data_IF_791453625492
#
_entry.id   IF_791453625492
#
_cell.length_a   1.000
_cell.length_b   1.000
_cell.length_c   1.000
_cell.angle_alpha   90.00
_cell.angle_beta   90.00
_cell.angle_gamma   90.00
#
_symmetry.space_group_name_H-M   'P 1'
#
loop_
_entity.id
_entity.type
_entity.pdbx_description
1 polymer ?
#
# COMPACT_ATOMS: atom_id res chain seq x y z
N UNK A 1 -25.63 -17.68 -63.66
CA UNK A 1 -24.83 -18.72 -62.67
C UNK A 1 -23.65 -18.05 -61.90
N UNK A 2 -24.17 -17.70 -60.77
CA UNK A 2 -23.50 -17.44 -59.20
C UNK A 2 -23.76 -18.02 -58.27
N UNK A 3 -23.03 -19.07 -57.47
CA UNK A 3 -23.82 -19.82 -55.94
C UNK A 3 -22.65 -19.19 -55.21
N UNK A 4 -23.62 -18.64 -54.49
CA UNK A 4 -23.41 -18.45 -53.15
C UNK A 4 -23.13 -19.48 -52.10
N UNK A 5 -21.82 -19.30 -51.21
CA UNK A 5 -22.15 -20.68 -49.81
C UNK A 5 -21.47 -19.38 -48.93
N UNK A 6 -22.42 -19.41 -47.70
CA UNK A 6 -22.44 -19.29 -46.61
C UNK A 6 -21.77 -20.14 -45.11
N UNK A 7 -20.64 -20.08 -44.55
CA UNK A 7 -20.56 -20.36 -43.11
C UNK A 7 -19.52 -19.89 -42.42
N UNK A 8 -19.08 -19.52 -41.25
CA UNK A 8 -19.31 -19.61 -40.26
C UNK A 8 -18.66 -20.26 -39.03
N UNK A 9 -17.92 -19.78 -38.61
CA UNK A 9 -16.67 -20.01 -37.65
C UNK A 9 -16.95 -20.95 -36.53
N UNK A 10 -16.86 -22.10 -36.32
CA UNK A 10 -17.47 -22.67 -34.74
C UNK A 10 -16.90 -24.58 -35.33
N UNK A 11 -16.02 -24.62 -34.85
CA UNK A 11 -15.74 -26.26 -34.65
C UNK A 11 -13.79 -26.21 -34.73
N UNK A 12 -12.87 -26.56 -33.37
CA UNK A 12 -12.18 -26.89 -33.27
C UNK A 12 -11.56 -26.87 -31.99
N UNK A 13 -11.87 -27.40 -30.82
CA UNK A 13 -11.34 -27.76 -29.24
C UNK A 13 -11.29 -28.84 -29.16
N UNK A 14 -10.51 -29.43 -28.60
CA UNK A 14 -9.94 -31.18 -28.17
C UNK A 14 -9.21 -31.90 -29.34
N UNK A 15 -7.97 -31.66 -29.09
CA UNK A 15 -6.98 -33.07 -28.58
C UNK A 15 -5.36 -32.47 -29.28
N UNK A 16 -4.37 -32.61 -28.64
CA UNK A 16 -3.40 -33.00 -28.59
C UNK A 16 -2.84 -32.25 -27.63
N UNK A 17 -2.29 -32.87 -26.33
CA UNK A 17 -1.23 -32.99 -25.48
C UNK A 17 -0.17 -33.99 -25.70
N UNK A 18 0.96 -34.12 -25.37
CA UNK A 18 2.56 -34.74 -25.14
C UNK A 18 3.15 -34.22 -26.41
N UNK A 19 4.21 -33.24 -26.02
CA UNK A 19 5.85 -33.30 -26.03
C UNK A 19 6.35 -31.89 -26.45
N UNK A 20 7.16 -32.06 -25.16
CA UNK A 20 8.17 -31.02 -24.68
C UNK A 20 9.34 -31.53 -24.57
N UNK A 21 10.33 -31.12 -25.30
CA UNK A 21 11.76 -31.90 -24.92
C UNK A 21 12.36 -30.50 -24.26
N UNK A 22 12.85 -30.88 -23.45
CA UNK A 22 13.73 -29.90 -22.55
C UNK A 22 15.04 -29.79 -22.81
N UNK A 23 15.41 -28.98 -23.81
CA UNK A 23 16.97 -28.67 -24.22
C UNK A 23 17.07 -27.99 -22.74
N UNK A 24 18.11 -28.88 -22.46
CA UNK A 24 19.37 -28.18 -21.00
C UNK A 24 20.70 -27.54 -21.58
N UNK A 25 20.57 -26.23 -21.18
CA UNK A 25 22.08 -25.65 -21.39
C UNK A 25 22.13 -24.92 -20.23
N UNK A 26 23.76 -25.11 -20.04
CA UNK A 26 24.79 -25.49 -18.73
C UNK A 26 26.02 -23.98 -19.08
N UNK A 27 25.96 -23.38 -18.22
CA UNK A 27 27.20 -23.06 -18.15
C UNK A 27 27.74 -22.54 -16.50
N UNK A 28 28.18 -22.85 -16.15
CA UNK A 28 29.20 -22.61 -15.25
C UNK A 28 29.05 -21.38 -14.69
N UNK A 29 29.00 -20.84 -13.37
CA UNK A 29 29.86 -20.36 -12.65
C UNK A 29 30.08 -20.30 -10.76
N UNK A 30 31.23 -20.74 -10.39
CA UNK A 30 31.81 -21.29 -9.24
C UNK A 30 31.84 -20.59 -8.24
N UNK A 31 31.19 -21.41 -6.79
CA UNK A 31 30.80 -21.01 -5.65
C UNK A 31 31.42 -22.05 -4.89
N UNK A 32 32.57 -21.77 -3.69
CA UNK A 32 32.92 -22.45 -2.67
C UNK A 32 32.38 -23.11 -1.67
N UNK A 33 33.23 -24.24 -1.73
CA UNK A 33 32.64 -25.32 -0.44
C UNK A 33 32.72 -24.66 1.24
N UNK A 34 31.30 -25.14 1.58
CA UNK A 34 31.46 -25.23 2.98
C UNK A 34 30.15 -26.41 3.49
N UNK A 35 30.90 -27.76 3.62
CA UNK A 35 30.40 -29.18 4.03
C UNK A 35 29.90 -28.89 5.45
N UNK A 36 28.52 -29.40 5.84
CA UNK A 36 28.23 -29.83 6.79
C UNK A 36 27.29 -30.96 7.04
N UNK A 37 27.66 -32.27 7.22
CA UNK A 37 26.81 -33.52 7.25
C UNK A 37 25.53 -33.58 8.04
N UNK A 38 24.61 -33.80 7.51
CA UNK A 38 23.56 -34.56 8.15
C UNK A 38 22.95 -35.97 7.49
N UNK A 39 22.84 -37.20 7.73
CA UNK A 39 22.88 -38.44 7.26
C UNK A 39 21.63 -38.49 6.90
N UNK A 40 20.61 -39.32 5.92
CA UNK A 40 19.39 -39.57 5.72
C UNK A 40 19.58 -41.05 4.65
N UNK A 41 19.24 -41.90 5.23
CA UNK A 41 19.50 -43.61 5.45
C UNK A 41 18.98 -43.98 3.86
N UNK A 42 19.90 -45.31 3.12
CA UNK A 42 18.84 -46.03 2.09
C UNK A 42 17.87 -46.45 2.18
N UNK A 43 17.07 -46.92 0.92
CA UNK A 43 16.52 -48.00 0.71
C UNK A 43 16.33 -48.32 -0.57
N UNK A 44 17.24 -49.00 -1.24
CA UNK A 44 17.12 -49.09 -3.11
C UNK A 44 16.19 -49.85 -3.38
N UNK A 45 16.07 -50.07 -4.07
CA UNK A 45 15.02 -50.57 -5.33
C UNK A 45 16.06 -51.76 -6.54
N UNK A 46 14.85 -53.22 -5.61
CA UNK A 46 15.65 -54.23 -6.55
C UNK A 46 14.25 -55.21 -6.85
N UNK A 47 13.62 -55.43 -7.78
CA UNK A 47 12.40 -56.08 -8.48
C UNK A 47 12.92 -57.33 -7.65
N UNK A 48 11.33 -58.59 -7.32
CA UNK A 48 11.17 -59.56 -7.75
C UNK A 48 9.65 -60.55 -8.17
N UNK A 49 10.16 -60.70 -9.26
CA UNK A 49 9.18 -61.52 -9.61
C UNK A 49 9.33 -62.86 -9.08
N UNK A 50 7.93 -63.11 -8.57
CA UNK A 50 7.22 -64.63 -8.03
C UNK A 50 5.94 -64.99 -8.01
N UNK A 51 5.10 -65.45 -8.99
CA UNK A 51 3.86 -66.21 -9.10
C UNK A 51 3.13 -66.54 -7.92
N UNK A 52 1.72 -66.21 -7.93
CA UNK A 52 0.94 -67.07 -7.13
C UNK A 52 -0.48 -66.70 -7.98
N UNK A 53 -1.24 -68.25 -8.30
CA UNK A 53 -2.40 -68.36 -8.62
C UNK A 53 -3.28 -68.28 -7.74
N UNK A 54 -4.28 -67.46 -7.38
CA UNK A 54 -5.37 -66.96 -6.77
C UNK A 54 -6.81 -67.06 -7.92
N UNK A 55 -7.27 -68.17 -7.35
CA UNK A 55 -8.67 -68.63 -8.37
C UNK A 55 -9.87 -67.93 -7.53
N UNK A 56 -10.09 -66.51 -8.28
CA UNK A 56 -11.09 -65.92 -8.23
C UNK A 56 -12.47 -66.35 -8.49
N UNK A 57 -14.17 -66.90 -7.45
CA UNK A 57 -14.88 -67.31 -8.27
C UNK A 57 -15.38 -66.38 -8.96
N UNK A 58 -16.12 -67.48 -10.24
CA UNK A 58 -17.20 -66.57 -11.29
C UNK A 58 -17.75 -65.69 -10.47
N UNK A 59 -17.75 -63.92 -10.42
CA UNK A 59 -18.66 -63.28 -9.79
C UNK A 59 -20.14 -62.87 -11.50
N UNK A 60 -20.94 -62.63 -11.08
CA UNK A 60 -22.01 -62.69 -12.61
C UNK A 60 -21.53 -61.24 -13.18
N UNK A 61 -21.79 -61.64 -14.39
CA UNK A 61 -21.11 -59.89 -15.01
C UNK A 61 -22.82 -59.08 -14.53
N UNK A 62 -22.33 -57.54 -14.46
CA UNK A 62 -22.52 -56.78 -14.10
C UNK A 62 -23.30 -56.44 -15.54
N UNK A 63 -24.77 -56.58 -15.84
CA UNK A 63 -25.19 -56.29 -17.31
C UNK A 63 -24.64 -54.83 -18.01
N UNK A 64 -24.49 -54.91 -19.42
CA UNK A 64 -24.14 -53.50 -20.07
C UNK A 64 -25.02 -52.12 -20.28
N UNK A 65 -26.15 -53.20 -19.51
CA UNK A 65 -27.12 -52.00 -18.82
C UNK A 65 -27.15 -50.78 -17.58
N UNK A 66 -26.27 -51.60 -16.74
CA UNK A 66 -25.79 -51.27 -15.31
C UNK A 66 -25.01 -50.17 -15.62
N UNK A 67 -23.86 -50.27 -16.52
CA UNK A 67 -22.76 -49.36 -16.87
C UNK A 67 -23.41 -48.54 -17.63
N UNK A 68 -24.40 -48.41 -18.72
CA UNK A 68 -25.38 -47.72 -19.44
C UNK A 68 -26.03 -46.54 -18.31
N UNK A 69 -26.43 -47.09 -17.24
CA UNK A 69 -27.21 -46.75 -16.65
C UNK A 69 -26.31 -45.25 -15.13
N UNK A 70 -24.98 -45.60 -15.04
CA UNK A 70 -24.42 -45.25 -14.61
C UNK A 70 -23.50 -44.19 -15.07
N UNK A 71 -23.29 -44.17 -16.32
CA UNK A 71 -23.09 -43.25 -17.03
C UNK A 71 -23.99 -42.15 -17.35
N UNK A 72 -25.46 -42.66 -17.42
CA UNK A 72 -26.33 -41.50 -17.46
C UNK A 72 -26.37 -41.02 -16.16
N UNK A 73 -26.47 -41.47 -15.08
CA UNK A 73 -27.03 -40.62 -13.95
C UNK A 73 -25.29 -39.69 -13.44
N UNK A 74 -23.71 -40.08 -14.21
CA UNK A 74 -22.84 -39.54 -13.98
C UNK A 74 -22.97 -38.11 -14.91
N UNK A 75 -23.54 -38.31 -16.10
CA UNK A 75 -23.90 -37.46 -17.32
C UNK A 75 -24.87 -36.13 -16.38
N UNK A 76 -25.69 -36.47 -15.73
CA UNK A 76 -26.93 -35.80 -15.70
C UNK A 76 -26.17 -34.86 -14.01
N UNK A 77 -25.32 -35.81 -13.53
CA UNK A 77 -24.76 -34.89 -12.10
C UNK A 77 -24.02 -33.71 -12.96
N UNK A 78 -23.10 -33.84 -13.91
CA UNK A 78 -22.72 -32.92 -14.53
C UNK A 78 -22.65 -32.11 -14.95
N UNK A 79 -24.04 -32.18 -15.97
CA UNK A 79 -24.69 -30.97 -16.48
C UNK A 79 -25.49 -30.50 -15.36
N UNK A 80 -25.94 -30.78 -14.50
CA UNK A 80 -26.01 -30.06 -13.11
C UNK A 80 -25.47 -29.47 -12.28
N UNK A 81 -24.20 -29.35 -12.21
CA UNK A 81 -23.45 -28.34 -11.57
C UNK A 81 -22.72 -27.67 -12.98
N UNK A 82 -23.05 -28.16 -14.03
CA UNK A 82 -22.54 -26.69 -14.99
C UNK A 82 -23.66 -25.80 -15.06
N UNK A 83 -25.06 -26.15 -15.22
CA UNK A 83 -26.07 -25.44 -15.07
C UNK A 83 -26.59 -25.13 -14.10
N UNK A 84 -25.43 -25.36 -12.81
CA UNK A 84 -25.88 -24.08 -11.25
C UNK A 84 -24.87 -22.94 -11.55
N UNK A 85 -23.78 -23.74 -11.97
CA UNK A 85 -22.03 -22.41 -12.21
C UNK A 85 -23.18 -21.93 -13.50
N UNK A 86 -23.62 -21.85 -14.69
CA UNK A 86 -24.03 -20.91 -15.65
C UNK A 86 -25.35 -20.15 -15.10
N UNK A 87 -26.47 -20.30 -14.09
CA UNK A 87 -27.26 -19.85 -13.47
C UNK A 87 -26.59 -18.79 -12.32
N UNK A 88 -25.18 -19.65 -11.73
CA UNK A 88 -24.67 -18.42 -10.73
C UNK A 88 -23.93 -16.90 -11.08
N UNK A 89 -23.39 -17.49 -12.79
CA UNK A 89 -22.60 -16.25 -13.91
C UNK A 89 -23.99 -15.73 -14.14
N UNK A 90 -25.13 -16.52 -14.52
CA UNK A 90 -26.08 -15.23 -14.56
C UNK A 90 -26.84 -14.32 -14.24
N UNK A 91 -26.82 -14.79 -12.99
CA UNK A 91 -27.54 -13.83 -11.09
C UNK A 91 -26.01 -12.84 -10.87
N UNK A 92 -25.10 -13.02 -10.98
CA UNK A 92 -24.04 -12.23 -11.14
C UNK A 92 -23.77 -11.41 -12.06
N UNK A 93 -24.41 -11.32 -13.39
CA UNK A 93 -24.23 -10.51 -14.76
C UNK A 93 -25.64 -9.67 -14.42
N UNK A 94 -26.65 -10.19 -13.61
CA UNK A 94 -28.01 -9.19 -13.34
C UNK A 94 -27.61 -8.37 -12.44
N UNK A 95 -26.95 -8.97 -10.96
CA UNK A 95 -26.34 -8.11 -9.96
C UNK A 95 -25.59 -7.18 -10.61
N UNK A 96 -24.67 -7.22 -11.34
CA UNK A 96 -23.68 -5.96 -12.08
C UNK A 96 -24.64 -5.37 -13.48
N UNK A 97 -25.55 -5.45 -13.03
CA UNK A 97 -26.93 -4.60 -14.64
C UNK A 97 -28.03 -3.81 -13.46
N UNK A 98 -27.67 -4.35 -11.93
CA UNK A 98 -28.08 -3.58 -10.85
C UNK A 98 -27.77 -2.40 -10.15
N UNK A 99 -26.19 -2.57 -10.74
CA UNK A 99 -25.08 -2.16 -9.90
C UNK A 99 -24.82 -0.54 -10.83
N UNK A 100 -25.83 -0.93 -12.37
CA UNK A 100 -24.95 0.20 -13.21
C UNK A 100 -25.54 1.35 -13.17
N UNK A 101 -25.27 2.73 -12.65
CA UNK A 101 -26.29 3.84 -13.06
C UNK A 101 -27.12 4.54 -14.25
N UNK A 102 -28.42 4.64 -14.12
CA UNK A 102 -29.29 5.13 -15.18
C UNK A 102 -28.59 5.13 -16.23
N UNK A 103 -28.78 4.61 -17.44
CA UNK A 103 -28.56 3.86 -19.06
C UNK A 103 -28.26 5.96 -19.32
N UNK A 104 -29.18 6.96 -18.73
CA UNK A 104 -29.17 8.32 -19.46
C UNK A 104 -28.19 8.87 -19.21
N UNK A 105 -27.90 8.81 -17.59
CA UNK A 105 -26.08 9.35 -17.09
C UNK A 105 -25.15 8.56 -18.24
N UNK A 106 -25.30 7.22 -18.19
CA UNK A 106 -23.93 6.79 -19.06
C UNK A 106 -23.84 7.12 -20.60
N UNK A 107 -24.81 7.81 -21.30
CA UNK A 107 -24.76 8.19 -22.41
C UNK A 107 -24.23 9.68 -22.68
N UNK A 108 -24.60 10.43 -21.24
CA UNK A 108 -23.94 11.78 -21.13
C UNK A 108 -22.67 11.76 -20.67
N UNK A 109 -22.06 10.18 -20.36
CA UNK A 109 -20.69 10.09 -19.93
C UNK A 109 -19.87 9.88 -21.36
N UNK A 110 -20.03 9.53 -22.41
CA UNK A 110 -19.43 9.44 -23.28
C UNK A 110 -18.87 10.41 -24.27
N UNK A 111 -19.15 11.44 -23.80
CA UNK A 111 -18.84 12.53 -24.78
C UNK A 111 -17.69 12.96 -24.02
N UNK A 112 -17.33 12.95 -22.81
CA UNK A 112 -16.05 13.29 -21.96
C UNK A 112 -15.12 12.44 -22.61
N UNK A 113 -13.90 12.81 -22.98
CA UNK A 113 -12.75 11.56 -23.04
C UNK A 113 -12.14 11.67 -21.77
N UNK A 114 -12.29 10.25 -21.82
CA UNK A 114 -11.85 9.55 -20.29
C UNK A 114 -10.25 9.87 -20.00
N UNK A 115 -9.66 10.25 -18.53
CA UNK A 115 -8.46 10.53 -18.26
C UNK A 115 -7.79 9.44 -18.14
N UNK A 116 -6.82 9.91 -18.85
CA UNK A 116 -5.74 8.56 -18.16
C UNK A 116 -5.11 8.49 -16.64
N UNK A 117 -5.69 9.19 -15.68
CA UNK A 117 -5.57 9.02 -14.33
C UNK A 117 -6.86 8.38 -13.68
N UNK A 118 -6.47 7.77 -12.90
CA UNK A 118 -7.34 6.70 -12.00
C UNK A 118 -7.18 7.25 -10.88
N UNK A 119 -7.82 7.72 -9.71
CA UNK A 119 -7.72 8.00 -8.16
C UNK A 119 -7.95 6.30 -7.36
N UNK A 120 -7.56 6.24 -6.55
CA UNK A 120 -7.35 5.21 -5.44
C UNK A 120 -7.41 5.45 -4.19
N UNK A 121 -8.19 5.21 -3.49
CA UNK A 121 -8.61 5.59 -1.79
C UNK A 121 -9.03 4.00 -1.42
N UNK A 122 -8.58 4.09 0.17
CA UNK A 122 -9.50 3.01 1.03
C UNK A 122 -10.40 3.36 2.18
N UNK A 123 -11.76 2.73 2.28
CA UNK A 123 -12.81 2.85 3.14
C UNK A 123 -13.54 1.47 3.13
N UNK A 124 -13.19 0.64 4.67
CA UNK A 124 -13.71 -0.13 4.58
C UNK A 124 -13.90 -0.41 6.28
N UNK A 125 -14.60 -1.45 6.91
CA UNK A 125 -15.23 -1.31 8.17
C UNK A 125 -16.84 -0.82 7.96
N UNK A 126 -16.53 -0.70 9.40
CA UNK A 126 -18.21 0.36 9.61
C UNK A 126 -18.34 1.70 9.03
N UNK A 127 -19.15 1.65 7.93
CA UNK A 127 -19.35 2.95 7.26
C UNK A 127 -19.04 4.29 8.37
N UNK A 128 -18.29 5.62 7.66
CA UNK A 128 -18.29 6.09 8.74
C UNK A 128 -18.46 7.62 7.93
N UNK A 129 -19.58 8.44 8.63
CA UNK A 129 -20.38 9.54 7.67
C UNK A 129 -19.21 10.46 7.14
N UNK A 130 -18.22 10.79 8.36
CA UNK A 130 -17.54 11.71 7.56
C UNK A 130 -16.73 11.49 6.92
N UNK A 131 -16.05 10.39 6.32
CA UNK A 131 -15.06 10.10 5.16
C UNK A 131 -15.97 9.53 4.11
N UNK A 132 -17.39 9.01 4.42
CA UNK A 132 -17.91 9.05 3.23
C UNK A 132 -18.36 9.90 2.47
N UNK A 133 -18.93 10.95 3.61
CA UNK A 133 -18.78 12.84 2.97
C UNK A 133 -18.02 13.37 2.55
N UNK A 134 -16.70 12.97 3.13
CA UNK A 134 -15.21 13.52 2.07
C UNK A 134 -15.00 12.39 0.60
N UNK A 135 -15.49 11.86 1.12
CA UNK A 135 -14.97 11.05 -0.24
C UNK A 135 -16.29 11.23 -1.43
N UNK A 136 -17.31 11.39 -0.99
CA UNK A 136 -18.37 11.95 -2.28
C UNK A 136 -18.02 13.20 -3.42
N UNK A 137 -17.34 14.13 -1.85
CA UNK A 137 -16.69 15.23 -2.50
C UNK A 137 -15.71 15.07 -3.85
N UNK A 138 -15.06 13.76 -4.59
CA UNK A 138 -14.26 13.64 -5.03
C UNK A 138 -15.72 13.70 -6.57
N UNK A 139 -16.32 12.84 -6.28
CA UNK A 139 -17.21 12.31 -7.19
C UNK A 139 -17.41 13.60 -8.64
N UNK A 140 -17.72 15.02 -8.30
CA UNK A 140 -17.95 16.32 -9.24
C UNK A 140 -16.86 16.52 -9.84
N UNK A 141 -15.81 16.24 -8.82
CA UNK A 141 -14.63 15.85 -9.65
C UNK A 141 -14.15 15.39 -10.50
N UNK A 142 -13.98 14.12 -10.32
CA UNK A 142 -14.32 12.99 -11.03
C UNK A 142 -15.01 13.00 -12.42
N UNK A 143 -16.32 13.29 -12.30
CA UNK A 143 -17.14 13.43 -13.65
C UNK A 143 -16.76 14.80 -14.50
N UNK A 144 -15.88 16.11 -13.47
CA UNK A 144 -15.57 16.92 -14.89
C UNK A 144 -14.45 17.12 -15.50
N UNK A 145 -13.56 16.03 -15.06
CA UNK A 145 -12.33 15.28 -15.79
C UNK A 145 -12.09 14.18 -16.08
N UNK A 146 -13.25 13.25 -15.78
CA UNK A 146 -13.36 12.03 -16.70
C UNK A 146 -12.57 11.22 -15.96
N UNK A 147 -12.41 10.98 -14.41
CA UNK A 147 -10.98 10.07 -13.28
C UNK A 147 -12.08 9.56 -13.57
N UNK A 148 -11.50 7.78 -13.36
CA UNK A 148 -11.74 6.87 -12.61
C UNK A 148 -11.29 6.78 -11.46
N UNK A 149 -12.27 6.59 -10.33
CA UNK A 149 -12.29 6.04 -9.04
C UNK A 149 -12.23 4.74 -8.25
N UNK A 150 -11.18 4.13 -7.58
CA UNK A 150 -11.42 2.66 -7.21
C UNK A 150 -11.47 3.07 -5.83
N UNK A 151 -12.64 2.33 -4.80
CA UNK A 151 -11.91 2.49 -3.66
C UNK A 151 -11.93 0.83 -2.70
N UNK A 152 -10.91 0.60 -1.91
CA UNK A 152 -10.98 -0.55 -1.34
C UNK A 152 -11.99 -0.27 -0.20
N UNK A 153 -12.92 -1.16 -0.19
CA UNK A 153 -13.94 -1.28 0.84
C UNK A 153 -14.20 -2.66 1.79
N UNK A 154 -13.08 -3.16 1.86
CA UNK A 154 -12.96 -4.22 2.91
C UNK A 154 -11.46 -4.44 2.93
N UNK A 155 -11.19 -4.75 4.31
CA UNK A 155 -9.77 -4.79 4.60
C UNK A 155 -9.29 -6.28 4.21
N UNK A 156 -8.14 -5.87 3.26
CA UNK A 156 -7.27 -6.87 2.97
C UNK A 156 -6.36 -7.51 3.57
N UNK A 157 -5.22 -6.91 4.42
CA UNK A 157 -3.99 -7.08 4.90
C UNK A 157 -4.35 -6.45 6.56
N UNK A 158 -3.41 -6.89 7.37
CA UNK A 158 -3.32 -6.64 8.72
C UNK A 158 -2.84 -5.21 8.86
N UNK A 159 -3.10 -4.14 9.80
CA UNK A 159 -2.06 -2.93 9.99
C UNK A 159 -2.33 -2.19 8.79
N UNK A 160 -1.07 -0.89 8.17
CA UNK A 160 -0.86 -0.47 7.35
C UNK A 160 -0.97 -1.32 5.47
N UNK A 161 -1.24 -2.36 5.42
CA UNK A 161 -0.91 -2.80 4.49
C UNK A 161 -2.03 -3.18 3.47
N UNK A 162 -2.88 -3.19 3.53
CA UNK A 162 -4.17 -3.04 2.80
C UNK A 162 -3.65 -1.98 1.57
N UNK A 163 -3.49 -0.57 1.28
CA UNK A 163 -3.18 0.07 0.78
C UNK A 163 -1.85 -0.06 -0.25
N UNK A 164 -0.81 -0.46 0.66
CA UNK A 164 0.37 -1.06 -0.36
C UNK A 164 -0.23 -2.35 -1.35
N UNK A 165 -0.83 -3.19 -0.94
CA UNK A 165 -1.67 -4.36 -1.54
C UNK A 165 -2.85 -4.19 -2.52
N UNK A 166 -3.35 -2.94 -2.19
CA UNK A 166 -4.28 -2.64 -3.16
C UNK A 166 -3.82 -1.88 -4.42
N UNK A 167 -3.28 -0.85 -4.18
CA UNK A 167 -2.01 -0.18 -4.91
C UNK A 167 -1.54 -1.31 -6.31
N UNK A 168 -0.59 -2.13 -5.53
CA UNK A 168 -0.25 -3.14 -6.51
C UNK A 168 -1.00 -3.94 -6.86
N UNK A 169 -2.48 -4.56 -6.68
CA UNK A 169 -3.10 -4.95 -7.53
C UNK A 169 -4.04 -4.07 -8.76
N UNK A 170 -4.09 -2.88 -8.40
CA UNK A 170 -4.56 -2.14 -9.29
C UNK A 170 -3.00 -1.70 -10.47
N UNK A 171 -2.08 -1.48 -9.96
CA UNK A 171 -0.75 -1.49 -10.85
C UNK A 171 -0.94 -2.79 -12.17
N UNK A 172 -0.89 -4.00 -11.24
CA UNK A 172 -1.05 -5.31 -12.16
C UNK A 172 -1.94 -5.29 -13.04
N UNK A 173 -3.48 -4.97 -12.66
CA UNK A 173 -4.62 -4.90 -13.54
C UNK A 173 -4.59 -3.98 -14.74
N UNK A 174 -4.16 -2.78 -14.45
CA UNK A 174 -3.71 -1.92 -15.27
C UNK A 174 -2.47 -2.27 -16.88
N UNK A 175 -1.37 -2.87 -16.10
CA UNK A 175 -0.45 -3.37 -17.04
C UNK A 175 -0.94 -4.75 -17.53
N UNK A 176 -1.54 -5.47 -17.42
CA UNK A 176 -2.44 -6.36 -18.34
C UNK A 176 -3.63 -5.81 -19.32
N UNK A 177 -3.87 -4.56 -19.49
CA UNK A 177 -4.29 -3.96 -20.71
C UNK A 177 -3.26 -3.68 -21.58
N UNK A 178 -3.93 -3.39 -23.07
CA UNK A 178 -3.45 -2.69 -23.88
C UNK A 178 -2.79 -1.48 -22.95
N UNK A 179 -1.41 -1.02 -23.68
CA UNK A 179 -1.20 0.66 -23.47
C UNK A 179 -2.17 2.01 -23.68
N UNK A 180 -3.28 1.51 -25.07
CA UNK A 180 -4.02 2.75 -25.99
C UNK A 180 -5.50 2.34 -24.68
N UNK A 181 -5.64 1.15 -23.72
CA UNK A 181 -7.00 0.90 -22.70
C UNK A 181 -6.51 1.21 -21.39
N UNK A 182 -5.02 1.26 -20.97
CA UNK A 182 -4.62 1.40 -19.78
C UNK A 182 -4.94 2.77 -19.30
N UNK A 183 -4.78 2.81 -17.83
CA UNK A 183 -4.21 4.59 -17.31
C UNK A 183 -2.65 4.84 -17.29
N UNK A 184 -2.44 6.00 -17.38
CA UNK A 184 -1.25 5.95 -17.31
C UNK A 184 -0.64 6.62 -16.08
N UNK A 185 -1.72 6.95 -15.00
CA UNK A 185 -1.18 7.18 -13.91
C UNK A 185 -2.53 7.30 -12.59
N UNK A 186 -1.70 6.55 -11.52
CA UNK A 186 -2.51 6.16 -10.17
C UNK A 186 -1.74 7.16 -8.95
N UNK A 187 -3.29 8.03 -8.59
CA UNK A 187 -3.36 9.04 -7.67
C UNK A 187 -3.76 8.26 -6.39
N UNK A 188 -3.05 8.08 -5.23
CA UNK A 188 -3.45 7.40 -4.11
C UNK A 188 -4.01 8.54 -3.59
N UNK A 189 -5.07 8.45 -2.43
CA UNK A 189 -5.64 9.68 -1.29
C UNK A 189 -6.15 9.42 -0.01
N UNK A 190 -5.77 9.14 0.94
CA UNK A 190 -6.46 8.92 2.19
C UNK A 190 -7.75 9.21 2.47
N UNK A 191 -8.84 8.60 3.14
CA UNK A 191 -9.83 8.98 3.34
C UNK A 191 -9.94 10.24 4.21
N UNK A 192 -8.81 10.77 5.12
CA UNK A 192 -9.62 12.46 5.68
C UNK A 192 -8.68 13.58 4.66
N UNK A 193 -8.71 13.07 3.44
CA UNK A 193 -8.61 14.39 2.65
C UNK A 193 -9.55 15.47 2.18
N UNK A 194 -10.20 16.08 2.55
CA UNK A 194 -11.31 17.05 2.06
C UNK A 194 -10.92 18.01 0.78
N UNK A 195 -11.40 17.65 -0.47
CA UNK A 195 -11.43 18.56 -1.90
C UNK A 195 -12.02 19.65 -1.47
N UNK A 196 -11.29 20.63 -1.65
CA UNK A 196 -11.78 22.40 -1.00
C UNK A 196 -11.66 23.31 -3.18
N UNK A 197 -10.89 22.60 -3.94
CA UNK A 197 -11.06 22.81 -5.82
C UNK A 197 -11.66 22.03 -6.20
N UNK A 198 -12.61 22.27 -6.93
CA UNK A 198 -12.99 21.01 -7.79
C UNK A 198 -12.55 21.23 -9.51
N UNK A 199 -12.15 22.75 -9.22
CA UNK A 199 -11.64 22.91 -10.25
C UNK A 199 -10.49 22.67 -11.15
N UNK A 200 -9.13 22.10 -10.57
CA UNK A 200 -7.56 21.98 -10.40
C UNK A 200 -7.41 20.57 -10.74
N UNK A 201 -7.02 20.58 -12.91
CA UNK A 201 -6.95 19.36 -13.00
C UNK A 201 -5.71 18.45 -12.08
N UNK A 202 -5.55 17.62 -11.86
CA UNK A 202 -4.74 16.36 -11.45
C UNK A 202 -3.51 16.78 -12.66
N UNK A 203 -3.77 16.62 -13.88
CA UNK A 203 -2.71 16.58 -14.76
C UNK A 203 -1.38 17.53 -15.09
N UNK A 204 -2.13 18.91 -14.05
CA UNK A 204 -0.98 19.79 -13.66
C UNK A 204 -0.03 19.53 -12.89
N UNK A 205 -0.27 18.22 -12.49
CA UNK A 205 0.63 17.77 -11.23
C UNK A 205 1.78 16.73 -11.57
N UNK A 206 1.59 16.53 -13.03
CA UNK A 206 2.71 15.60 -13.47
C UNK A 206 3.65 15.96 -14.35
N UNK A 207 4.66 15.12 -14.60
CA UNK A 207 6.64 15.71 -15.20
C UNK A 207 5.70 15.73 -16.75
N UNK A 208 6.51 17.01 -16.87
CA UNK A 208 6.56 17.31 -18.31
C UNK A 208 7.21 15.85 -19.07
N UNK A 209 6.83 16.15 -20.11
CA UNK A 209 7.06 14.07 -20.89
C UNK A 209 8.83 14.36 -21.31
N UNK A 210 8.41 15.71 -21.95
CA UNK A 210 9.66 15.72 -22.73
C UNK A 210 11.42 15.80 -21.92
N UNK A 211 11.52 16.09 -20.76
CA UNK A 211 12.60 15.95 -19.53
C UNK A 211 12.31 15.11 -18.68
N UNK A 212 11.44 14.48 -17.98
CA UNK A 212 11.06 13.91 -16.90
C UNK A 212 10.21 12.78 -17.24
N UNK A 213 9.80 12.28 -18.58
CA UNK A 213 9.32 11.00 -18.29
C UNK A 213 9.95 9.44 -17.47
N UNK A 214 11.83 9.84 -16.94
CA UNK A 214 11.83 8.31 -16.22
C UNK A 214 11.16 8.46 -15.40
N UNK A 215 10.79 9.86 -14.60
CA UNK A 215 9.89 10.01 -13.66
C UNK A 215 8.50 9.01 -13.37
N UNK A 216 8.61 8.07 -12.39
CA UNK A 216 7.83 7.31 -12.11
C UNK A 216 6.65 7.35 -10.94
N UNK A 217 7.06 7.96 -9.67
CA UNK A 217 6.29 8.19 -8.60
C UNK A 217 6.75 10.27 -8.01
N UNK A 218 5.27 10.46 -7.85
CA UNK A 218 5.24 11.68 -7.32
C UNK A 218 5.17 11.92 -5.64
N UNK A 219 5.60 12.38 -5.42
CA UNK A 219 5.40 12.48 -3.70
C UNK A 219 5.75 13.83 -2.85
N UNK A 220 5.32 13.13 -1.37
CA UNK A 220 5.59 14.97 -1.03
C UNK A 220 6.41 14.76 0.74
N UNK A 221 6.79 15.41 1.04
CA UNK A 221 7.39 15.49 2.21
C UNK A 221 6.53 16.41 3.41
N UNK A 222 7.01 16.10 4.64
CA UNK A 222 6.14 17.02 5.62
C UNK A 222 7.17 17.28 6.73
N UNK A 223 7.24 17.51 8.25
CA UNK A 223 8.07 17.59 8.89
C UNK A 223 8.93 16.56 9.44
N UNK A 224 8.32 15.19 8.89
CA UNK A 224 8.81 13.93 10.03
C UNK A 224 9.12 13.08 8.33
N UNK A 225 9.35 13.96 7.26
CA UNK A 225 9.70 12.82 6.02
C UNK A 225 8.67 12.74 5.34
N UNK A 226 8.52 11.54 4.15
CA UNK A 226 7.49 11.42 3.42
C UNK A 226 6.07 11.24 4.08
N UNK A 227 5.23 11.87 3.44
CA UNK A 227 3.53 11.98 3.70
C UNK A 227 3.51 11.43 2.58
N UNK A 228 2.60 10.18 2.97
CA UNK A 228 1.80 9.48 1.85
C UNK A 228 0.38 9.06 1.59
N UNK A 229 -0.20 10.31 2.46
CA UNK A 229 -1.66 10.59 2.13
C UNK A 229 -2.03 11.08 0.90
N UNK A 230 -1.37 11.49 -0.42
CA UNK A 230 -1.70 11.35 -1.65
C UNK A 230 -0.40 11.45 -1.67
N UNK A 231 -0.24 10.95 -3.30
CA UNK A 231 0.86 10.38 -4.11
C UNK A 231 0.51 9.94 -5.44
N UNK A 232 1.55 10.24 -6.23
CA UNK A 232 1.09 9.47 -7.74
C UNK A 232 2.36 8.92 -8.06
N UNK A 233 1.58 7.82 -8.98
CA UNK A 233 2.41 6.44 -9.40
C UNK A 233 1.93 6.19 -10.83
N UNK A 234 2.84 6.37 -11.65
CA UNK A 234 2.78 5.49 -12.90
C UNK A 234 2.29 4.31 -13.13
N UNK A 235 1.66 3.58 -14.12
CA UNK A 235 1.56 2.84 -14.54
C UNK A 235 2.73 2.07 -15.37
N UNK A 236 3.25 1.66 -14.24
CA UNK A 236 4.94 0.72 -14.84
C UNK A 236 4.90 0.12 -14.38
N UNK A 237 6.01 -0.57 -14.89
CA UNK A 237 6.90 -2.00 -14.44
C UNK A 237 8.12 -1.41 -12.89
N UNK A 238 8.48 -0.10 -12.91
CA UNK A 238 8.99 0.30 -11.71
C UNK A 238 8.07 0.48 -10.47
N UNK A 239 6.90 0.80 -10.67
CA UNK A 239 5.67 1.08 -9.97
C UNK A 239 5.67 0.04 -8.65
N UNK A 240 5.27 -1.78 -9.75
CA UNK A 240 4.94 -2.67 -9.37
C UNK A 240 6.24 -2.90 -8.47
N UNK A 241 7.30 -2.77 -9.17
CA UNK A 241 9.00 -3.17 -7.83
C UNK A 241 8.67 -2.37 -7.07
N UNK A 242 8.68 -1.20 -7.05
CA UNK A 242 8.52 -0.33 -6.02
C UNK A 242 7.27 -0.53 -4.61
N UNK A 243 6.14 -0.69 -4.94
CA UNK A 243 5.41 -1.05 -3.99
C UNK A 243 5.39 -2.41 -3.47
N UNK A 244 6.05 -3.59 -4.04
CA UNK A 244 6.64 -4.80 -3.86
C UNK A 244 7.35 -4.73 -2.70
N UNK A 245 8.51 -4.18 -3.28
CA UNK A 245 9.66 -3.43 -1.87
C UNK A 245 8.89 -2.66 -0.52
N UNK A 246 7.92 -1.75 -0.59
CA UNK A 246 7.13 -1.34 0.82
C UNK A 246 6.44 -2.57 0.95
N UNK A 247 5.77 -3.06 0.24
CA UNK A 247 4.90 -4.49 0.67
C UNK A 247 5.71 -5.34 1.82
N UNK A 248 6.92 -5.66 1.44
CA UNK A 248 7.88 -6.39 1.42
C UNK A 248 8.38 -6.22 2.60
N UNK A 249 8.21 -5.29 3.24
CA UNK A 249 9.39 -4.73 4.25
C UNK A 249 9.06 -5.43 5.29
N UNK A 250 7.63 -5.55 6.02
CA UNK A 250 7.13 -5.87 7.20
C UNK A 250 7.28 -7.84 7.26
N UNK A 251 7.80 -8.44 6.00
CA UNK A 251 8.14 -9.39 6.27
C UNK A 251 9.86 -9.72 6.27
N UNK A 252 10.74 -8.98 5.78
CA UNK A 252 12.06 -9.22 5.21
C UNK A 252 12.87 -8.35 6.23
N UNK A 253 12.22 -7.42 6.93
CA UNK A 253 12.64 -6.65 8.43
C UNK A 253 11.78 -6.33 9.12
N UNK A 254 11.19 -7.28 9.87
CA UNK A 254 10.05 -7.08 11.26
C UNK A 254 10.79 -6.28 11.83
N UNK A 255 11.98 -6.40 12.29
CA UNK A 255 12.82 -5.30 13.64
C UNK A 255 12.14 -4.24 12.99
N UNK A 256 12.32 -3.41 12.03
CA UNK A 256 12.52 -1.86 11.88
C UNK A 256 11.72 -1.32 12.30
N UNK A 257 11.95 0.00 12.71
CA UNK A 257 10.87 0.80 13.74
C UNK A 257 10.10 1.48 12.93
N UNK A 258 9.00 1.26 11.78
CA UNK A 258 7.79 1.92 10.93
C UNK A 258 7.24 2.57 11.95
N UNK A 259 7.49 3.75 12.53
CA UNK A 259 6.67 4.77 13.39
C UNK A 259 5.11 4.95 12.54
N UNK A 260 5.13 5.39 11.65
CA UNK A 260 4.21 5.62 10.81
C UNK A 260 3.48 4.39 9.65
N UNK A 261 3.75 3.13 9.98
CA UNK A 261 3.52 1.64 9.43
C UNK A 261 3.98 1.65 7.89
N UNK A 262 3.47 1.57 6.78
CA UNK A 262 3.34 2.37 5.36
C UNK A 262 3.89 3.27 4.59
N UNK A 263 3.90 4.33 5.51
CA UNK A 263 4.56 5.28 5.53
C UNK A 263 5.82 5.75 5.78
N UNK A 264 6.35 4.88 6.83
CA UNK A 264 7.60 5.23 7.19
C UNK A 264 8.48 3.76 6.02
N UNK A 265 7.79 2.80 5.61
CA UNK A 265 8.11 1.93 5.18
C UNK A 265 8.67 2.41 3.33
N UNK A 266 7.94 3.12 2.80
CA UNK A 266 7.98 3.79 1.67
C UNK A 266 8.77 5.16 1.94
N UNK A 267 8.64 5.70 2.79
CA UNK A 267 10.11 6.79 3.24
C UNK A 267 11.33 6.26 3.26
N UNK A 268 11.72 4.79 3.49
CA UNK A 268 12.57 4.68 3.61
C UNK A 268 13.40 4.00 1.83
N UNK A 269 12.05 3.13 0.68
CA UNK A 269 12.62 3.31 -0.29
C UNK A 269 12.79 4.20 -1.21
N UNK A 270 12.00 4.93 -0.96
CA UNK A 270 11.95 6.62 -2.11
C UNK A 270 14.02 7.19 -1.58
N UNK A 271 14.38 6.58 -0.66
CA UNK A 271 15.79 7.19 -0.84
C UNK A 271 16.94 6.02 -0.96
N UNK A 272 16.14 4.92 -1.32
CA UNK A 272 16.94 3.80 -1.91
C UNK A 272 17.52 3.85 -3.25
N UNK A 273 18.57 3.73 -3.33
CA UNK A 273 19.41 4.08 -4.99
C UNK A 273 18.66 3.32 -6.17
N UNK A 274 18.02 2.32 -5.77
CA UNK A 274 17.21 1.40 -6.86
C UNK A 274 16.53 2.01 -7.61
N UNK A 275 15.46 3.23 -6.82
CA UNK A 275 14.50 3.66 -6.95
C UNK A 275 14.58 5.11 -7.36
N UNK A 276 15.02 6.14 -6.51
CA UNK A 276 15.10 7.40 -6.24
C UNK A 276 15.41 7.92 -7.49
N UNK A 277 16.56 7.46 -8.55
CA UNK A 277 16.16 8.24 -9.48
C UNK A 277 14.94 8.73 -10.26
N UNK A 278 13.79 7.34 -9.70
CA UNK A 278 13.10 7.92 -10.70
C UNK A 278 11.65 8.44 -9.85
N UNK A 279 11.99 9.08 -8.86
CA UNK A 279 11.20 9.81 -7.97
C UNK A 279 11.55 11.32 -8.30
N UNK A 280 10.15 11.94 -7.70
CA UNK A 280 9.97 13.62 -7.56
C UNK A 280 9.30 14.06 -6.33
N UNK A 281 10.06 14.47 -5.37
CA UNK A 281 9.54 15.01 -4.30
C UNK A 281 9.20 16.36 -4.86
N UNK A 282 7.43 16.84 -4.90
CA UNK A 282 7.53 18.24 -5.08
C UNK A 282 6.59 18.85 -3.73
N UNK A 283 6.32 20.25 -3.94
CA UNK A 283 6.37 20.72 -2.74
C UNK A 283 4.41 19.93 -2.27
N UNK A 284 4.78 19.97 -0.80
CA UNK A 284 3.31 19.15 -0.06
C UNK A 284 1.83 19.68 -0.76
N UNK A 285 1.80 21.17 -0.78
CA UNK A 285 0.93 22.22 -0.90
C UNK A 285 -0.31 21.68 -1.90
N UNK A 286 0.64 21.29 -2.94
CA UNK A 286 0.15 21.43 -3.72
C UNK A 286 -1.15 20.20 -3.89
N UNK A 287 -0.98 19.36 -3.35
CA UNK A 287 -1.85 18.18 -3.75
C UNK A 287 -1.93 17.39 -2.08
N UNK A 288 -1.62 17.72 -1.13
CA UNK A 288 -1.05 17.64 0.18
C UNK A 288 -1.26 18.17 1.27
N UNK A 289 -1.74 19.24 1.41
CA UNK A 289 -1.53 20.64 2.32
C UNK A 289 -2.19 20.34 3.10
N UNK A 290 -1.77 20.53 4.47
CA UNK A 290 -2.35 20.49 5.44
C UNK A 290 -3.10 22.01 5.93
N UNK A 291 -3.87 21.78 6.97
CA UNK A 291 -5.33 22.75 6.84
C UNK A 291 -4.52 24.33 7.72
N UNK A 292 -3.27 24.21 7.84
CA UNK A 292 -2.27 25.34 8.62
C UNK A 292 -2.81 25.74 9.89
N UNK A 293 -2.39 27.21 10.13
CA UNK A 293 -2.84 27.45 11.39
C UNK A 293 -4.24 28.48 11.23
N UNK A 294 -4.80 28.30 10.69
CA UNK A 294 -6.57 28.94 10.48
C UNK A 294 -7.28 28.52 11.32
N UNK A 295 -8.11 29.46 12.09
CA UNK A 295 -8.81 29.40 13.21
C UNK A 295 -8.79 28.58 14.27
N UNK A 296 -7.83 29.27 15.14
CA UNK A 296 -7.42 28.24 16.14
C UNK A 296 -7.88 28.69 17.42
N UNK A 297 -8.98 27.00 17.76
CA UNK A 297 -10.30 26.99 18.68
C UNK A 297 -9.17 25.79 19.13
N UNK A 298 -8.59 26.18 20.72
CA UNK A 298 -8.04 25.21 21.48
C UNK A 298 -7.27 24.81 20.33
N UNK A 299 -6.27 24.57 19.64
CA UNK A 299 -5.38 23.77 19.30
C UNK A 299 -5.65 23.14 18.10
N UNK A 300 -7.21 23.28 17.49
CA UNK A 300 -7.41 22.19 15.89
C UNK A 300 -7.14 22.80 15.02
N UNK A 301 -7.37 24.30 14.77
CA UNK A 301 -7.08 25.05 13.31
C UNK A 301 -7.67 24.52 12.45
N UNK A 302 -9.29 24.81 12.52
CA UNK A 302 -10.41 23.87 12.09
C UNK A 302 -11.55 25.40 11.61
N UNK A 303 -10.76 26.51 11.61
CA UNK A 303 -11.94 27.69 10.70
C UNK A 303 -11.33 27.81 9.52
N UNK A 304 -11.52 27.40 8.36
CA UNK A 304 -11.38 27.84 6.76
C UNK A 304 -11.13 29.30 6.33
N UNK A 305 -11.80 29.82 6.85
CA UNK A 305 -12.72 31.29 6.71
C UNK A 305 -11.77 32.30 7.70
N UNK A 306 -11.23 31.89 8.63
CA UNK A 306 -10.16 32.90 9.66
C UNK A 306 -8.94 33.08 8.74
N UNK A 307 -8.71 33.67 8.83
CA UNK A 307 -7.15 34.00 8.17
C UNK A 307 -5.95 33.21 8.83
N UNK A 308 -4.60 32.72 8.17
CA UNK A 308 -3.81 32.01 8.68
C UNK A 308 -2.98 32.70 10.36
N UNK A 309 -2.80 31.97 11.54
CA UNK A 309 -2.41 32.97 12.42
C UNK A 309 -0.34 32.98 11.77
N UNK A 310 -0.09 31.81 11.32
CA UNK A 310 0.83 31.28 11.07
C UNK A 310 1.19 30.89 9.66
N UNK A 311 2.43 31.40 8.93
CA UNK A 311 2.57 31.09 7.36
C UNK A 311 3.30 29.96 7.44
N UNK A 312 2.97 29.02 6.56
CA UNK A 312 4.00 27.49 6.57
C UNK A 312 3.40 27.07 4.60
N UNK A 313 4.93 26.61 4.57
CA UNK A 313 5.07 26.38 2.68
C UNK A 313 4.41 25.12 2.56
N UNK A 314 3.51 24.24 3.47
CA UNK A 314 3.04 23.38 3.40
C UNK A 314 1.35 22.99 3.62
N UNK A 315 0.82 24.46 4.25
CA UNK A 315 -0.36 24.78 4.40
C UNK A 315 -1.10 25.43 3.33
N UNK A 316 -2.37 24.87 3.25
CA UNK A 316 -3.27 25.27 2.32
C UNK A 316 -4.01 26.78 1.98
N UNK A 317 -3.95 26.77 0.65
CA UNK A 317 -4.31 28.93 0.23
C UNK A 317 -5.35 28.42 -0.41
N UNK A 318 -5.94 29.75 -0.63
CA UNK A 318 -7.63 29.64 -1.26
C UNK A 318 -6.62 29.00 -2.70
N UNK A 319 -7.75 28.59 -3.06
CA UNK A 319 -7.40 28.22 -4.89
C UNK A 319 -6.60 26.73 -4.47
N UNK A 320 -6.80 26.69 -4.14
CA UNK A 320 -5.96 25.11 -3.65
C UNK A 320 -6.50 23.86 -3.70
N UNK A 321 -5.93 22.99 -4.26
CA UNK A 321 -6.99 21.73 -4.37
C UNK A 321 -7.51 21.03 -3.27
N UNK A 322 -6.74 20.83 -2.43
CA UNK A 322 -7.37 19.66 -1.27
C UNK A 322 -6.61 20.20 0.14
N UNK A 323 -7.53 19.91 0.85
CA UNK A 323 -6.61 19.37 2.29
C UNK A 323 -6.82 18.34 3.10
N UNK A 324 -5.88 18.17 3.59
CA UNK A 324 -5.31 17.03 4.55
C UNK A 324 -5.19 17.02 6.11
N UNK A 325 -6.04 16.14 7.13
CA UNK A 325 -6.19 16.21 7.83
C UNK A 325 -5.55 15.13 8.93
N UNK A 326 -4.16 15.23 8.40
CA UNK A 326 -3.19 13.92 9.28
C UNK A 326 -3.38 13.85 10.54
N UNK A 327 -2.91 12.59 11.17
CA UNK A 327 -2.65 12.63 12.84
C UNK A 327 -3.42 12.38 13.02
N UNK A 328 -3.93 13.12 14.94
CA UNK A 328 -5.09 12.61 15.72
C UNK A 328 -6.20 12.12 15.36
N UNK A 329 -6.68 10.96 14.97
CA UNK A 329 -7.90 10.25 15.00
C UNK A 329 -9.15 11.02 15.77
N UNK A 330 -8.33 10.85 16.77
CA UNK A 330 -9.99 11.21 17.96
C UNK A 330 -10.47 13.04 18.06
N UNK A 331 -9.51 14.07 17.10
CA UNK A 331 -10.10 15.27 16.49
C UNK A 331 -10.30 15.43 15.25
N UNK A 332 -10.70 14.17 14.43
CA UNK A 332 -10.54 13.90 13.00
C UNK A 332 -11.80 14.98 12.35
N UNK A 333 -13.13 14.61 13.12
CA UNK A 333 -13.96 14.78 12.99
C UNK A 333 -14.39 16.52 13.45
N UNK A 334 -13.95 17.04 14.07
CA UNK A 334 -14.01 18.29 14.90
C UNK A 334 -13.05 19.31 13.99
N UNK A 335 -11.76 18.62 12.92
CA UNK A 335 -11.08 19.00 12.16
C UNK A 335 -11.66 19.13 10.70
N UNK A 336 -12.45 18.00 10.64
CA UNK A 336 -12.99 18.06 9.14
C UNK A 336 -14.19 18.78 8.28
N UNK A 337 -15.05 18.40 9.49
CA UNK A 337 -16.47 19.04 8.97
C UNK A 337 -16.19 20.21 9.08
N UNK A 338 -15.57 21.34 9.65
CA UNK A 338 -15.78 22.82 9.02
C UNK A 338 -15.30 22.79 7.19
N UNK A 339 -14.16 22.11 7.38
CA UNK A 339 -13.46 22.26 6.02
C UNK A 339 -14.68 21.88 5.11
N UNK A 340 -14.97 20.63 4.87
CA UNK A 340 -15.96 19.96 4.39
C UNK A 340 -17.51 21.02 4.15
N UNK A 341 -18.11 21.17 5.13
CA UNK A 341 -19.05 22.77 5.35
C UNK A 341 -18.90 23.45 4.40
N UNK A 342 -17.40 24.33 4.26
CA UNK A 342 -17.01 25.05 3.42
C UNK A 342 -17.05 24.95 2.00
N UNK A 343 -16.53 23.28 1.62
CA UNK A 343 -16.98 22.91 0.50
C UNK A 343 -17.45 22.70 -0.20
N UNK A 344 -18.51 22.62 0.63
CA UNK A 344 -19.68 22.11 0.14
C UNK A 344 -20.61 23.38 -0.18
N UNK A 345 -20.21 24.90 -0.02
CA UNK A 345 -21.00 25.85 -0.52
C UNK A 345 -20.34 26.56 -1.48
N UNK A 346 -19.50 26.18 -2.05
CA UNK A 346 -18.98 26.42 -3.42
C UNK A 346 -18.18 27.55 -3.79
N UNK A 347 -17.47 28.12 -2.37
CA UNK A 347 -17.54 29.81 -1.98
C UNK A 347 -16.08 29.85 -3.57
N UNK A 348 -16.33 31.48 -4.08
CA UNK A 348 -15.49 31.88 -5.23
C UNK A 348 -14.24 31.80 -4.48
N UNK A 349 -14.14 32.41 -3.40
CA UNK A 349 -12.79 32.19 -2.95
C UNK A 349 -12.17 31.00 -2.99
N UNK A 350 -12.64 29.70 -2.71
CA UNK A 350 -11.93 28.86 -2.61
C UNK A 350 -11.72 27.46 -3.59
N UNK A 351 -12.78 28.09 -5.02
CA UNK A 351 -12.80 27.80 -5.94
C UNK A 351 -12.42 28.36 -7.18
N UNK A 352 -11.49 29.43 -6.90
CA UNK A 352 -10.72 29.80 -8.32
C UNK A 352 -10.64 28.89 -9.45
N UNK A 353 -10.82 29.32 -10.53
CA UNK A 353 -10.21 29.03 -11.91
C UNK A 353 -9.17 29.14 -11.68
N UNK A 354 -8.31 27.53 -12.50
CA UNK A 354 -7.16 27.24 -12.72
C UNK A 354 -6.23 28.67 -12.96
N UNK A 355 -6.43 29.72 -13.75
CA UNK A 355 -5.82 30.82 -14.74
C UNK A 355 -5.57 31.82 -12.95
N UNK A 356 -6.76 31.81 -12.70
CA UNK A 356 -6.41 32.86 -11.57
C UNK A 356 -5.62 32.37 -10.26
N UNK A 357 -5.44 31.10 -9.92
CA UNK A 357 -4.27 30.20 -9.08
C UNK A 357 -3.20 30.89 -9.50
N UNK A 358 -2.12 30.32 -8.73
CA UNK A 358 -0.45 30.64 -8.48
C UNK A 358 0.10 28.99 -9.59
N UNK A 359 -0.79 27.98 -9.75
CA UNK A 359 -0.57 26.99 -10.04
C UNK A 359 0.41 26.81 -11.15
N UNK A 360 -0.21 27.06 -12.27
CA UNK A 360 0.69 26.81 -13.68
C UNK A 360 2.48 27.63 -13.66
N UNK A 361 2.22 28.64 -12.46
CA UNK A 361 3.51 29.49 -12.53
C UNK A 361 4.35 28.53 -11.32
N UNK A 362 3.98 28.29 -10.46
CA UNK A 362 4.70 27.51 -9.58
C UNK A 362 5.50 26.16 -10.31
N UNK A 363 4.77 25.34 -10.40
CA UNK A 363 4.75 24.15 -11.49
C UNK A 363 5.94 24.22 -12.47
N UNK A 364 5.77 24.98 -13.27
CA UNK A 364 6.45 25.33 -14.42
C UNK A 364 8.03 25.82 -13.64
N UNK A 365 7.83 26.74 -12.99
CA UNK A 365 9.11 27.44 -12.15
C UNK A 365 9.82 26.08 -11.84
N UNK A 366 9.16 25.08 -11.04
CA UNK A 366 9.37 24.13 -9.93
C UNK A 366 10.39 23.01 -11.29
N UNK A 367 9.52 22.70 -12.15
CA UNK A 367 10.13 21.80 -13.31
C UNK A 367 11.51 22.42 -13.81
N UNK A 368 11.34 23.66 -13.98
CA UNK A 368 13.03 24.54 -14.61
C UNK A 368 13.91 24.60 -13.70
N UNK A 369 13.58 24.61 -12.30
CA UNK A 369 14.55 25.46 -11.87
C UNK A 369 14.61 24.22 -10.20
N UNK A 370 13.66 23.66 -9.31
CA UNK A 370 14.18 22.98 -8.65
C UNK A 370 14.24 21.29 -8.63
N UNK A 371 13.48 20.78 -9.93
CA UNK A 371 13.64 19.61 -10.25
C UNK A 371 14.90 19.11 -10.61
N UNK A 372 15.98 19.99 -10.68
CA UNK A 372 17.15 19.27 -12.20
C UNK A 372 18.33 19.57 -10.40
N UNK A 373 17.47 19.59 -8.83
CA UNK A 373 18.59 19.71 -7.74
C UNK A 373 17.90 18.57 -6.88
N UNK A 374 17.31 17.61 -7.67
CA UNK A 374 16.41 16.50 -6.87
C UNK A 374 17.25 15.21 -6.09
N UNK A 375 18.07 15.02 -7.05
CA UNK A 375 19.27 14.42 -6.30
C UNK A 375 20.21 14.79 -5.60
N UNK A 376 20.78 15.91 -5.33
CA UNK A 376 21.33 16.81 -4.55
C UNK A 376 20.73 16.62 -3.41
N UNK A 377 19.46 16.96 -3.51
CA UNK A 377 18.30 17.49 -2.10
C UNK A 377 17.96 16.37 -1.51
N UNK A 378 17.79 15.23 -1.56
CA UNK A 378 17.69 13.99 -1.44
C UNK A 378 19.10 13.70 -0.70
N UNK A 379 20.21 13.40 -1.37
CA UNK A 379 20.97 13.50 -0.93
C UNK A 379 21.48 14.43 0.39
N UNK A 380 21.11 15.31 0.48
CA UNK A 380 21.31 16.27 1.64
C UNK A 380 20.48 15.95 2.70
N UNK A 381 19.20 15.49 2.48
CA UNK A 381 18.11 14.67 3.39
C UNK A 381 18.54 13.25 4.02
N UNK A 382 18.97 12.62 3.40
CA UNK A 382 19.72 11.47 3.75
C UNK A 382 21.46 11.86 4.82
N UNK A 383 22.30 12.29 4.30
CA UNK A 383 23.32 12.91 5.07
C UNK A 383 22.41 13.27 6.58
N UNK A 384 21.13 14.34 6.36
CA UNK A 384 21.24 15.14 7.99
C UNK A 384 20.24 13.92 8.58
N UNK A 385 19.31 12.99 7.60
CA UNK A 385 18.43 11.88 8.74
C UNK A 385 19.73 11.06 9.25
N UNK A 386 21.14 10.68 8.32
CA UNK A 386 22.06 9.66 9.09
C UNK A 386 22.63 10.15 10.52
N UNK A 387 22.92 11.52 10.29
CA UNK A 387 23.87 11.95 11.38
C UNK A 387 23.17 12.33 12.59
N UNK A 388 21.29 12.37 12.60
CA UNK A 388 20.58 12.57 13.62
C UNK A 388 20.17 11.26 13.91
N UNK A 389 20.32 9.80 13.83
CA UNK A 389 19.86 8.67 13.63
C UNK A 389 21.28 8.88 14.61
N UNK A 390 22.84 9.00 14.00
CA UNK A 390 24.06 8.47 14.86
C UNK A 390 23.97 9.32 16.02
N UNK A 391 23.60 10.29 16.56
CA UNK A 391 23.17 11.42 17.43
C UNK A 391 22.40 10.72 18.30
N UNK A 392 21.43 10.12 17.87
CA UNK A 392 20.06 9.58 18.56
C UNK A 392 20.79 7.98 19.65
N UNK A 393 21.62 7.49 18.57
CA UNK A 393 22.37 5.93 19.00
C UNK A 393 22.79 6.28 20.04
N UNK A 394 24.07 7.48 20.12
CA UNK A 394 24.95 7.66 20.60
C UNK A 394 24.35 8.33 22.31
N UNK A 395 23.07 8.84 22.19
CA UNK A 395 22.19 9.70 23.28
C UNK A 395 21.64 8.50 23.97
N UNK A 396 21.33 7.29 23.24
CA UNK A 396 20.93 5.70 23.71
C UNK A 396 21.91 4.88 24.57
N UNK A 397 23.00 5.15 23.75
CA UNK A 397 24.06 4.29 24.74
C UNK A 397 24.78 5.17 25.79
N UNK A 398 25.33 6.41 25.81
CA UNK A 398 25.26 7.23 26.83
C UNK A 398 24.23 7.02 28.30
N UNK A 399 22.84 7.28 27.67
CA UNK A 399 21.86 6.73 28.64
C UNK A 399 22.04 5.57 29.59
N UNK A 400 22.16 4.71 28.67
CA UNK A 400 22.29 3.31 28.67
C UNK A 400 22.77 2.48 29.92
N UNK A 401 24.55 3.76 29.86
CA UNK A 401 25.67 3.36 29.94
C UNK A 401 25.78 3.97 31.75
N UNK A 402 25.02 5.38 31.58
CA UNK A 402 24.34 6.09 33.23
C UNK A 402 23.32 5.36 33.99
N UNK A 403 22.70 4.48 33.25
CA UNK A 403 21.65 3.15 34.29
C UNK A 403 22.17 2.61 34.83
N UNK A 404 22.96 2.02 33.83
CA UNK A 404 23.78 0.34 34.16
C UNK A 404 25.18 0.96 35.63
N UNK A 405 25.63 2.15 35.55
CA UNK A 405 26.13 2.99 36.42
C UNK A 405 25.84 3.24 37.58
N UNK A 406 24.24 3.78 37.89
CA UNK A 406 23.43 3.70 38.79
C UNK A 406 23.29 2.60 38.96
N UNK A 407 22.70 1.44 39.07
CA UNK A 407 23.01 0.32 39.43
C UNK A 407 23.81 -0.32 39.98
N UNK A 408 24.89 -0.21 39.24
CA UNK A 408 26.18 -0.65 40.02
C UNK A 408 26.49 -0.29 41.35
N UNK A 409 26.46 0.87 41.07
CA UNK A 409 26.61 2.13 42.26
C UNK A 409 25.18 1.46 43.63
N UNK A 410 24.23 1.81 43.22
CA UNK A 410 22.80 0.53 44.23
C UNK A 410 23.79 -0.48 44.90
N UNK A 411 24.04 -1.19 43.82
CA UNK A 411 24.04 -2.88 44.50
C UNK A 411 25.16 -2.36 45.22
N UNK A 412 26.48 -1.79 45.43
CA UNK A 412 27.55 -1.61 46.27
C UNK A 412 27.44 -0.87 47.31
N UNK A 413 26.17 0.33 47.18
CA UNK A 413 26.12 0.62 48.10
C UNK A 413 24.83 -0.25 49.32
N UNK A 414 24.34 -1.16 48.74
CA UNK A 414 23.36 -2.30 49.22
C UNK A 414 24.46 -3.38 49.80
N UNK A 415 25.49 -3.75 49.17
CA UNK A 415 26.19 -4.82 49.94
C UNK A 415 27.42 -4.14 50.96
N UNK A 416 27.39 -2.57 51.07
CA UNK A 416 28.14 -1.99 51.74
C UNK A 416 27.28 -2.30 53.38
N UNK A 417 25.51 -2.02 52.88
CA UNK A 417 24.82 -2.38 53.98
C UNK A 417 24.75 -3.17 54.92
N UNK A 418 25.02 -4.04 54.04
CA UNK A 418 24.53 -5.55 54.31
C UNK A 418 25.48 -5.93 55.58
N UNK A 419 27.08 -5.78 54.92
CA UNK A 419 28.35 -5.71 55.65
C UNK A 419 28.54 -5.21 56.52
N UNK A 420 27.92 -3.76 57.43
CA UNK A 420 27.69 -3.29 58.30
C UNK A 420 26.71 -3.80 58.90
N UNK A 421 25.84 -4.24 58.76
CA UNK A 421 24.54 -4.86 59.56
C UNK A 421 25.23 -6.14 60.18
N UNK A 422 25.87 -7.06 59.13
CA UNK A 422 26.63 -8.54 59.89
C UNK A 422 27.52 -8.41 60.62
N UNK A 423 28.29 -7.54 60.29
CA UNK A 423 29.29 -7.30 61.34
C UNK A 423 28.85 -6.68 62.71
N UNK A 424 27.84 -5.83 63.02
CA UNK A 424 27.15 -5.67 64.30
C UNK A 424 26.49 -6.31 64.69
N UNK A 425 25.87 -7.93 64.34
CA UNK A 425 25.41 -9.05 64.55
C UNK A 425 26.69 -9.62 65.51
N UNK A 426 28.10 -9.73 64.61
CA UNK A 426 28.95 -10.39 65.19
C UNK A 426 29.57 -9.96 66.48
N UNK A 427 29.73 -8.56 66.47
CA UNK A 427 30.13 -8.14 67.93
C UNK A 427 29.16 -8.33 68.93
N UNK A 428 27.65 -8.10 68.49
CA UNK A 428 26.87 -8.43 69.73
C UNK A 428 26.62 -10.20 70.03
N UNK A 429 26.75 -10.76 69.31
CA UNK A 429 27.04 -12.17 69.24
C UNK A 429 28.28 -12.64 70.60
N UNK A 430 29.70 -11.98 69.97
CA UNK A 430 30.76 -11.40 71.58
C UNK A 430 30.71 -11.25 72.45
N UNK A 431 29.59 -10.20 72.39
CA UNK A 431 29.34 -9.53 73.45
C UNK A 431 28.41 -10.47 74.69
N UNK A 432 27.78 -11.14 74.10
CA UNK A 432 27.37 -12.63 74.85
C UNK A 432 27.98 -13.19 75.50
N UNK A 433 28.65 -14.18 74.46
CA UNK A 433 29.79 -15.00 74.91
C UNK A 433 30.75 -14.51 76.29
N UNK A 434 31.25 -13.33 76.17
CA UNK A 434 31.86 -12.62 77.21
C UNK A 434 31.00 -12.66 78.91
N UNK A 435 29.93 -12.85 78.68
CA UNK A 435 28.76 -12.33 79.96
C UNK A 435 28.85 -13.75 80.48
N UNK A 436 28.67 -15.13 79.89
CA UNK A 436 28.32 -15.95 80.40
C UNK A 436 29.42 -17.09 80.81
N UNK A 437 30.87 -16.35 80.71
CA UNK A 437 31.98 -16.52 81.12
C UNK A 437 32.25 -16.24 82.38
N UNK A 438 31.77 -15.70 83.18
CA UNK A 438 31.72 -14.98 84.49
C UNK A 438 31.62 -15.53 85.74
#
# INVERSE_FOLDING_TARGET
>A
MFVLSKSGPWASVISTIVSLRFVSASSNVRARHSTVNVQFSDLQTHPISCGFVLRVPRSKMIGKSNIRLIGIIVTLLCMGTVLTDWLNILRARHLELDLQPNRKVAQKQSDIAQSTIGKLSMLYGEPNPLYERALAAHLPHNQKFGYKMYVLREKTLPGYWSKPAYILNQLLIELALPEEERLEWLVWFDGDIVLMNPKIPLEIFLPPKENWSHIHAIVTNDHRGLNNGVFFLRVHEWSVWFMTACLGTEIFDPDIDLQFGDQSAMGMWVKEDRFRPNIMHVPQRWFNAYAGYRGDNLGQYSDPLAPPTKFKANSIKEGDLLVHHAGNKALRTQRMSPWMDIAEQHLPQWELDLDDTGYEQEIRDFWEVEAPKEEKRVDTQIEKEDKLEEERLRRKQEKAEAAQKKKAEAQEAEREKQETDDGKKNDQDQEVQVQESS
#
